data_IF_254574769999
#
_entry.id   IF_254574769999
#
_cell.length_a   1.000
_cell.length_b   1.000
_cell.length_c   1.000
_cell.angle_alpha   90.00
_cell.angle_beta   90.00
_cell.angle_gamma   90.00
#
_symmetry.space_group_name_H-M   'P 1'
#
loop_
_entity.id
_entity.type
_entity.pdbx_description
1 polymer ?
#
# COMPACT_ATOMS: atom_id res chain seq x y z
N UNK A 1 18.04 -18.46 22.86
CA UNK A 1 17.81 -17.31 22.15
C UNK A 1 16.82 -16.75 21.48
N UNK A 2 16.20 -15.35 21.81
CA UNK A 2 15.78 -14.50 20.92
C UNK A 2 15.50 -15.20 19.35
N UNK A 3 14.26 -15.51 18.90
CA UNK A 3 14.11 -14.93 17.38
C UNK A 3 14.44 -14.04 16.83
N UNK A 4 15.77 -13.33 15.71
CA UNK A 4 16.00 -12.15 15.41
C UNK A 4 15.12 -11.16 14.70
N UNK A 5 15.00 -10.17 15.60
CA UNK A 5 14.32 -8.67 14.90
C UNK A 5 14.19 -8.95 13.37
N UNK A 6 13.02 -9.10 13.13
CA UNK A 6 12.69 -8.71 11.50
C UNK A 6 11.45 -8.41 11.16
N UNK A 7 11.42 -7.69 9.91
CA UNK A 7 10.24 -6.72 9.68
C UNK A 7 9.23 -8.03 8.95
N UNK A 8 9.60 -8.94 9.05
CA UNK A 8 9.02 -9.95 8.19
C UNK A 8 7.58 -10.55 9.51
N UNK A 9 8.46 -10.48 10.76
CA UNK A 9 8.16 -11.19 11.91
C UNK A 9 6.81 -10.12 12.78
N UNK A 10 6.21 -9.24 11.74
CA UNK A 10 5.19 -8.54 12.21
C UNK A 10 3.86 -8.58 11.31
N UNK A 11 4.27 -9.97 10.23
CA UNK A 11 2.69 -10.35 9.42
C UNK A 11 3.20 -10.59 8.00
N UNK A 12 2.43 -11.31 7.08
CA UNK A 12 2.66 -11.59 6.21
C UNK A 12 2.46 -10.76 5.16
N UNK A 13 2.90 -10.57 4.08
CA UNK A 13 3.05 -9.56 3.06
C UNK A 13 1.29 -9.89 2.53
N UNK A 14 0.58 -8.91 2.03
CA UNK A 14 -1.15 -9.16 1.90
C UNK A 14 -1.53 -8.27 0.36
N UNK A 15 -0.36 -7.42 0.53
CA UNK A 15 -0.75 -5.99 -1.10
C UNK A 15 0.68 -6.09 -1.32
N UNK A 16 0.67 -6.09 -2.71
CA UNK A 16 1.91 -5.67 -4.11
C UNK A 16 1.43 -4.22 -4.56
N UNK A 17 2.00 -3.04 -4.55
CA UNK A 17 1.52 -1.82 -4.76
C UNK A 17 2.63 -1.26 -5.67
N UNK A 18 1.96 -0.56 -7.26
CA UNK A 18 2.59 -0.42 -8.04
C UNK A 18 2.04 1.37 -8.37
N UNK A 19 3.24 1.64 -8.71
CA UNK A 19 3.08 3.54 -9.35
C UNK A 19 3.32 3.43 -11.07
N UNK A 20 2.45 3.15 -11.88
CA UNK A 20 2.13 3.18 -13.18
C UNK A 20 3.11 4.44 -13.03
N UNK A 21 3.29 4.40 -14.73
CA UNK A 21 3.45 5.81 -15.16
C UNK A 21 1.92 6.43 -16.09
N UNK A 22 1.10 5.32 -16.82
CA UNK A 22 -0.31 5.26 -17.23
C UNK A 22 -1.41 4.45 -16.27
N UNK A 23 -2.23 4.93 -15.27
CA UNK A 23 -2.82 4.37 -14.56
C UNK A 23 -3.75 3.59 -15.30
N UNK A 24 -4.88 4.29 -16.53
CA UNK A 24 -5.84 3.16 -17.01
C UNK A 24 -5.15 2.29 -17.91
N UNK A 25 -3.80 2.56 -18.33
CA UNK A 25 -3.54 1.13 -19.33
C UNK A 25 -2.78 0.45 -18.62
N UNK A 26 -2.62 0.50 -16.88
CA UNK A 26 -1.90 -0.38 -16.12
C UNK A 26 -3.11 -1.27 -15.50
N UNK A 27 -4.28 -0.63 -15.18
CA UNK A 27 -5.80 -1.32 -14.71
C UNK A 27 -6.17 -2.36 -15.76
N UNK A 28 -5.86 -1.45 -17.00
CA UNK A 28 -6.56 -2.63 -18.50
C UNK A 28 -5.53 -3.69 -18.76
N UNK A 29 -4.14 -3.69 -18.45
CA UNK A 29 -3.34 -4.62 -18.20
C UNK A 29 -4.01 -5.44 -17.75
N UNK A 30 -3.60 -5.23 -16.29
CA UNK A 30 -3.96 -6.15 -15.11
C UNK A 30 -5.49 -6.94 -15.03
N UNK A 31 -6.57 -6.63 -16.09
CA UNK A 31 -7.71 -6.61 -16.20
C UNK A 31 -7.64 -7.82 -17.02
N UNK A 32 -7.11 -7.21 -18.01
CA UNK A 32 -7.18 -7.69 -19.43
C UNK A 32 -6.41 -8.73 -19.96
N UNK A 33 -5.26 -8.90 -19.64
CA UNK A 33 -3.43 -9.59 -19.58
C UNK A 33 -3.35 -10.51 -18.71
N UNK A 34 -3.43 -9.90 -17.17
CA UNK A 34 -3.20 -10.98 -15.89
C UNK A 34 -4.50 -11.43 -15.51
N UNK A 35 -5.74 -11.13 -15.52
CA UNK A 35 -7.12 -11.75 -15.49
C UNK A 35 -6.99 -11.05 -13.85
N UNK A 36 -6.44 -10.13 -13.24
CA UNK A 36 -6.92 -9.94 -11.81
C UNK A 36 -8.13 -8.89 -11.58
N UNK A 37 -8.64 -8.62 -10.95
CA UNK A 37 -9.81 -7.85 -10.72
C UNK A 37 -11.26 -8.52 -9.88
N UNK A 38 -12.28 -7.63 -9.56
CA UNK A 38 -12.55 -6.39 -10.40
C UNK A 38 -11.67 -5.57 -9.37
N UNK A 39 -11.03 -4.10 -10.00
CA UNK A 39 -10.49 -3.37 -9.16
C UNK A 39 -11.30 -2.40 -8.62
N UNK A 40 -11.57 -2.11 -7.33
CA UNK A 40 -12.02 -1.14 -6.89
C UNK A 40 -11.49 0.81 -6.80
N UNK A 41 -11.97 1.34 -7.36
CA UNK A 41 -11.16 2.78 -7.17
C UNK A 41 -11.83 3.67 -6.23
N UNK A 42 -10.47 4.07 -5.75
CA UNK A 42 -10.55 5.57 -4.60
C UNK A 42 -10.15 6.46 -4.80
N UNK A 43 -10.82 7.34 -5.51
CA UNK A 43 -10.53 8.94 -6.14
C UNK A 43 -9.71 9.90 -4.46
N UNK A 44 -8.99 11.13 -4.74
CA UNK A 44 -8.63 11.56 -3.86
C UNK A 44 -8.24 11.20 -2.24
N UNK A 45 -7.75 10.06 -2.23
CA UNK A 45 -7.20 9.83 -0.96
C UNK A 45 -5.88 10.29 -0.80
N UNK A 46 -6.54 10.97 1.16
CA UNK A 46 -5.20 11.93 1.35
C UNK A 46 -5.19 10.96 2.85
N UNK A 47 -3.53 11.67 3.14
CA UNK A 47 -3.43 11.22 4.49
C UNK A 47 -2.83 12.56 5.32
N UNK A 48 -3.94 13.27 5.92
CA UNK A 48 -3.99 13.91 6.94
C UNK A 48 -2.86 13.86 8.02
N UNK A 49 -1.89 15.04 8.61
CA UNK A 49 -0.69 14.95 9.21
C UNK A 49 0.64 13.61 8.89
N UNK A 50 0.44 13.34 8.12
CA UNK A 50 1.95 12.71 6.75
C UNK A 50 2.61 13.75 7.25
N UNK A 51 3.93 12.92 7.15
CA UNK A 51 5.23 13.11 7.47
C UNK A 51 5.72 12.51 6.81
N UNK A 52 6.70 13.12 5.79
CA UNK A 52 7.55 12.55 4.80
C UNK A 52 9.54 13.02 5.28
N UNK A 53 10.12 12.03 6.36
CA UNK A 53 11.16 12.13 6.43
C UNK A 53 11.41 13.07 7.62
N UNK A 54 10.38 13.20 8.22
CA UNK A 54 9.84 14.18 9.35
C UNK A 54 9.82 15.40 8.95
N UNK A 55 9.15 15.67 7.62
CA UNK A 55 8.78 17.04 7.53
C UNK A 55 7.34 17.04 6.86
N UNK A 56 6.04 17.79 7.57
CA UNK A 56 5.47 17.47 7.24
C UNK A 56 4.75 17.57 5.71
N UNK A 57 3.95 16.44 5.17
CA UNK A 57 3.38 15.94 3.70
C UNK A 57 1.67 15.84 3.73
N UNK A 58 1.30 16.30 2.54
CA UNK A 58 0.11 15.99 2.31
C UNK A 58 -0.58 15.77 0.85
N UNK A 59 0.27 13.71 0.41
CA UNK A 59 0.23 13.51 -0.44
C UNK A 59 -1.15 13.47 -0.90
N UNK A 60 -2.05 13.61 -1.86
CA UNK A 60 -3.05 13.05 -2.60
C UNK A 60 -2.63 12.10 -3.62
N UNK A 61 -3.44 11.07 -3.70
CA UNK A 61 -3.58 9.92 -4.62
C UNK A 61 -4.87 9.32 -4.81
N UNK A 62 -4.85 8.97 -5.88
CA UNK A 62 -5.58 7.90 -6.73
C UNK A 62 -5.50 6.20 -6.57
N UNK A 63 -6.28 5.38 -5.59
CA UNK A 63 -5.71 4.25 -5.94
C UNK A 63 -6.94 2.84 -6.47
N UNK A 64 -6.25 2.43 -7.12
CA UNK A 64 -7.37 1.09 -7.59
C UNK A 64 -6.68 -0.18 -6.94
N UNK A 65 -7.72 -0.80 -5.88
CA UNK A 65 -7.98 -2.26 -5.20
C UNK A 65 -8.41 -3.18 -6.03
N UNK A 66 -7.33 -4.30 -6.81
CA UNK A 66 -7.76 -5.48 -6.98
C UNK A 66 -7.26 -6.45 -6.16
N UNK A 67 -7.26 -7.68 -6.66
CA UNK A 67 -6.66 -9.36 -6.34
C UNK A 67 -6.55 -9.73 -7.44
N UNK A 68 -5.49 -11.08 -6.95
CA UNK A 68 -5.34 -11.83 -7.83
C UNK A 68 -5.01 -13.09 -6.99
N UNK A 69 -6.21 -13.86 -6.53
CA UNK A 69 -6.25 -15.11 -5.38
C UNK A 69 -6.39 -14.15 -4.30
N UNK A 70 -5.60 -14.66 -3.35
CA UNK A 70 -5.42 -13.56 -1.87
C UNK A 70 -4.60 -12.81 -1.82
N UNK A 71 -3.88 -12.57 -2.51
CA UNK A 71 -2.92 -11.26 -2.91
C UNK A 71 -3.60 -10.18 -3.13
N UNK A 72 -3.67 -8.81 -3.08
CA UNK A 72 -4.60 -7.43 -3.15
C UNK A 72 -3.10 -6.87 -4.19
N UNK A 73 -3.86 -6.08 -5.43
CA UNK A 73 -3.24 -5.74 -5.93
C UNK A 73 -3.34 -3.96 -6.16
N UNK A 74 -2.41 -3.35 -5.57
CA UNK A 74 -3.25 -1.60 -5.70
C UNK A 74 -1.89 -0.98 -6.83
N UNK A 75 -2.77 -0.31 -7.66
CA UNK A 75 -2.67 0.26 -8.09
C UNK A 75 -2.18 1.68 -8.06
N UNK A 76 -1.60 2.86 -8.03
CA UNK A 76 -1.42 4.27 -7.85
C UNK A 76 -1.12 5.43 -8.68
N UNK A 77 -2.13 6.50 -8.58
CA UNK A 77 -1.49 7.22 -8.95
C UNK A 77 -1.74 8.62 -8.04
N UNK A 78 -0.47 8.96 -8.10
CA UNK A 78 -0.39 10.40 -7.24
C UNK A 78 -0.66 11.61 -8.16
N UNK A 79 -1.68 12.88 -6.98
CA UNK A 79 -2.80 13.40 -7.90
C UNK A 79 -1.96 15.35 -7.20
N UNK A 80 -1.48 14.99 -7.20
CA UNK A 80 -0.53 16.30 -6.70
C UNK A 80 1.29 16.54 -6.43
N UNK A 81 1.78 17.40 -6.46
CA UNK A 81 2.72 17.44 -6.28
C UNK A 81 3.86 17.88 -5.12
N UNK A 82 3.00 17.24 -3.74
CA UNK A 82 3.69 17.11 -2.54
C UNK A 82 5.05 16.40 -2.70
N UNK A 83 5.48 16.21 -1.74
CA UNK A 83 7.15 15.61 -1.28
C UNK A 83 6.70 14.39 -0.53
N UNK A 84 6.99 13.09 -1.03
CA UNK A 84 6.46 11.72 -0.72
C UNK A 84 7.08 10.68 -1.27
N UNK A 85 6.62 9.47 -0.49
CA UNK A 85 7.11 8.61 -1.57
C UNK A 85 6.72 8.16 -2.81
N UNK A 86 5.78 9.05 -3.50
CA UNK A 86 5.59 8.35 -5.19
C UNK A 86 6.37 9.58 -5.72
N UNK A 87 7.67 9.93 -5.21
CA UNK A 87 8.10 11.25 -5.92
C UNK A 87 9.93 11.21 -5.45
N UNK A 88 11.08 11.13 -6.33
CA UNK A 88 12.54 11.83 -6.26
C UNK A 88 13.21 9.73 -5.79
N UNK A 89 13.36 9.93 -4.93
CA UNK A 89 14.51 8.41 -4.92
C UNK A 89 13.15 7.28 -4.91
N UNK A 90 12.16 7.34 -4.78
CA UNK A 90 10.85 6.25 -4.06
C UNK A 90 9.90 6.49 -5.31
N UNK A 91 10.24 6.83 -6.40
CA UNK A 91 9.49 7.08 -7.32
C UNK A 91 9.69 6.12 -8.23
N UNK A 92 8.87 4.85 -7.76
CA UNK A 92 8.79 3.70 -8.93
C UNK A 92 7.86 3.83 -10.22
N UNK A 93 8.01 3.71 -11.43
CA UNK A 93 7.31 3.17 -12.60
C UNK A 93 6.72 2.37 -12.48
N UNK A 94 7.00 1.08 -13.87
CA UNK A 94 6.48 0.26 -14.01
C UNK A 94 6.64 -0.85 -13.16
N UNK A 95 6.90 -1.03 -11.72
CA UNK A 95 7.69 -1.76 -11.31
C UNK A 95 7.10 -2.02 -9.94
N UNK A 96 7.35 -3.16 -8.92
CA UNK A 96 6.79 -3.14 -7.70
C UNK A 96 7.25 -2.04 -6.64
N UNK A 97 6.53 -1.02 -5.95
CA UNK A 97 6.75 0.13 -5.73
C UNK A 97 7.20 -0.01 -4.03
N UNK A 98 5.95 -1.28 -3.42
CA UNK A 98 6.25 -1.17 -1.89
C UNK A 98 5.07 -2.54 -1.56
N UNK A 99 5.63 -3.58 -1.05
CA UNK A 99 4.58 -4.33 -0.31
C UNK A 99 4.40 -4.01 0.97
N UNK A 100 2.87 -4.46 1.09
CA UNK A 100 1.99 -4.31 2.41
C UNK A 100 1.93 -5.25 3.27
N UNK A 101 2.61 -4.96 5.15
CA UNK A 101 1.91 -5.90 5.54
C UNK A 101 1.06 -5.15 6.95
N UNK A 102 -0.43 -5.79 7.59
CA UNK A 102 -1.11 -5.22 7.96
C UNK A 102 -0.41 -5.87 9.54
N UNK A 103 -0.30 -4.59 10.12
CA UNK A 103 -0.05 -5.07 11.75
C UNK A 103 -0.91 -4.48 12.62
N UNK A 104 -1.01 -4.79 14.00
CA UNK A 104 -1.97 -4.75 14.76
C UNK A 104 -1.46 -3.70 16.02
N UNK A 105 -0.07 -3.49 15.66
CA UNK A 105 0.42 -1.93 16.49
C UNK A 105 1.63 -1.00 15.55
N UNK A 106 1.37 -0.18 15.05
CA UNK A 106 2.27 0.80 14.27
C UNK A 106 3.12 1.21 15.69
N UNK A 107 2.64 1.27 17.01
CA UNK A 107 3.79 1.44 17.99
C UNK A 107 4.79 0.17 17.80
N UNK A 108 4.93 -0.67 18.00
CA UNK A 108 5.57 -2.51 17.88
C UNK A 108 5.99 -2.09 16.38
N UNK A 109 5.25 -1.47 15.34
CA UNK A 109 5.93 -1.68 13.82
C UNK A 109 7.12 -0.71 13.93
N UNK A 110 7.19 0.48 14.37
CA UNK A 110 8.21 1.56 14.59
C UNK A 110 9.13 0.90 15.60
N UNK A 111 9.00 0.52 16.60
CA UNK A 111 10.30 -0.10 17.66
C UNK A 111 10.81 -0.85 16.62
N UNK A 112 10.24 -2.11 16.21
CA UNK A 112 10.87 -3.00 15.23
C UNK A 112 11.69 -2.49 13.88
N UNK A 113 11.04 -1.58 13.38
CA UNK A 113 11.76 -0.99 11.88
C UNK A 113 13.16 -0.01 12.86
N UNK A 114 13.54 0.24 14.08
CA UNK A 114 14.56 0.69 14.68
C UNK A 114 15.49 -0.31 15.21
N UNK A 115 14.97 -1.52 15.33
CA UNK A 115 15.42 -2.67 16.20
C UNK A 115 16.28 -3.35 14.57
N UNK A 116 16.00 -3.51 13.33
CA UNK A 116 16.63 -3.80 12.41
C UNK A 116 17.28 -2.96 11.71
N UNK A 117 17.30 -1.34 11.72
CA UNK A 117 17.71 -0.47 11.02
C UNK A 117 17.03 0.17 9.97
N UNK A 118 15.82 -0.17 9.60
CA UNK A 118 14.94 0.21 8.68
C UNK A 118 14.60 2.07 9.17
N UNK A 119 14.57 3.10 8.24
CA UNK A 119 14.38 4.33 7.85
C UNK A 119 12.96 4.06 7.74
N UNK A 120 12.07 4.94 8.39
CA UNK A 120 10.59 5.25 8.61
C UNK A 120 10.99 6.85 7.31
N UNK A 121 10.43 6.17 6.00
CA UNK A 121 10.43 7.49 5.47
C UNK A 121 8.90 8.23 5.17
N UNK A 122 8.16 7.61 5.50
CA UNK A 122 6.80 8.51 5.69
C UNK A 122 5.72 7.34 6.31
N UNK A 123 5.13 8.46 7.39
CA UNK A 123 4.27 8.16 8.13
C UNK A 123 2.99 9.03 9.03
N UNK A 124 1.82 8.39 8.83
CA UNK A 124 0.77 9.84 8.98
C UNK A 124 -0.49 8.51 9.76
N UNK A 125 -1.50 9.13 10.64
CA UNK A 125 -2.51 8.33 11.07
C UNK A 125 -3.40 8.18 9.73
N UNK A 126 -3.98 6.68 10.51
CA UNK A 126 -4.79 6.36 9.37
C UNK A 126 -6.53 6.57 9.67
N UNK A 127 -7.56 7.11 9.98
CA UNK A 127 -8.80 7.21 10.67
C UNK A 127 -8.64 7.84 11.90
N UNK A 128 -9.67 7.31 12.39
CA UNK A 128 -9.38 8.01 14.02
C UNK A 128 -8.48 6.65 14.72
N UNK A 129 -7.92 5.35 14.28
CA UNK A 129 -7.50 4.42 15.72
C UNK A 129 -6.39 3.88 15.00
N UNK A 130 -5.86 4.24 13.37
CA UNK A 130 -4.94 3.10 12.94
C UNK A 130 -4.10 4.24 12.26
N UNK A 131 -2.58 3.90 11.86
CA UNK A 131 -2.13 4.26 11.42
C UNK A 131 -0.43 3.64 10.06
N UNK A 132 -0.16 4.27 9.23
CA UNK A 132 0.67 3.76 8.99
C UNK A 132 2.15 4.04 8.26
N UNK A 133 2.93 3.18 8.37
CA UNK A 133 4.43 3.67 7.98
C UNK A 133 5.24 2.84 7.04
N UNK A 134 5.46 3.34 6.24
CA UNK A 134 6.39 3.49 4.85
C UNK A 134 7.93 3.20 5.85
N UNK A 135 8.54 2.17 5.56
CA UNK A 135 10.04 1.62 5.60
C UNK A 135 10.85 1.37 4.64
N UNK A 136 12.11 2.06 4.61
CA UNK A 136 13.28 1.57 3.69
C UNK A 136 14.31 0.71 4.61
N UNK A 137 14.24 -0.51 4.42
CA UNK A 137 15.33 -1.15 4.78
C UNK A 137 16.96 -1.47 4.65
N UNK A 138 16.77 -0.04 3.68
CA UNK A 138 18.18 -0.10 3.37
C UNK A 138 18.51 -0.95 1.75
N UNK A 139 19.96 -0.95 1.64
CA UNK A 139 20.63 -1.24 0.06
C UNK A 139 20.14 -3.00 -0.30
N UNK A 140 19.54 -3.62 0.19
CA UNK A 140 19.01 -5.18 -0.40
C UNK A 140 17.83 -4.96 -1.10
N UNK A 141 17.47 -6.26 -2.05
CA UNK A 141 16.54 -6.21 -3.08
C UNK A 141 15.06 -6.04 -2.44
N UNK A 142 14.72 -5.28 -2.15
CA UNK A 142 13.56 -4.59 -1.37
C UNK A 142 13.02 -3.61 -1.50
N UNK A 143 11.95 -2.73 -1.96
CA UNK A 143 11.86 -1.72 -2.38
C UNK A 143 11.69 -0.88 -0.94
N UNK A 144 10.23 -0.61 -0.41
CA UNK A 144 9.79 -0.35 0.62
C UNK A 144 8.81 -0.87 1.27
N UNK A 145 8.80 -1.11 2.92
CA UNK A 145 7.43 -2.24 3.51
C UNK A 145 6.84 -1.08 4.33
N UNK A 146 5.59 -1.33 3.93
CA UNK A 146 4.19 -0.72 4.26
C UNK A 146 3.83 -1.37 5.49
N UNK A 147 3.58 -0.78 6.61
CA UNK A 147 2.93 -1.42 7.78
C UNK A 147 2.06 -0.55 8.25
N UNK A 148 0.81 -1.21 7.77
CA UNK A 148 -0.35 -0.44 8.11
C UNK A 148 -1.31 -1.01 9.30
N UNK A 149 -1.36 -0.10 10.14
CA UNK A 149 -2.48 -0.70 11.38
C UNK A 149 -3.64 -0.16 11.07
N UNK A 150 -4.85 -0.89 10.18
CA UNK A 150 -5.90 -0.48 9.48
C UNK A 150 -7.16 0.25 10.77
N UNK A 151 -7.72 0.67 10.46
CA UNK A 151 -8.94 1.82 11.07
C UNK A 151 -9.70 0.65 10.64
N UNK A 152 -10.70 0.87 11.91
CA UNK A 152 -11.73 -0.05 11.85
C UNK A 152 -12.92 0.37 10.93
N UNK A 153 -13.06 -1.07 10.13
CA UNK A 153 -13.84 -1.42 8.71
C UNK A 153 -12.82 -1.61 7.79
N UNK A 154 -11.79 -1.80 8.11
CA UNK A 154 -10.61 -1.58 6.78
C UNK A 154 -11.05 -3.06 6.24
N UNK A 155 -10.41 -3.69 7.57
CA UNK A 155 -10.03 -5.27 7.34
C UNK A 155 -11.49 -5.80 6.34
N UNK A 156 -12.87 -5.42 6.84
CA UNK A 156 -13.55 -6.31 6.32
C UNK A 156 -14.17 -5.22 4.92
N UNK A 157 -13.72 -4.21 4.52
CA UNK A 157 -14.00 -3.80 2.99
C UNK A 157 -12.73 -4.45 2.39
N UNK A 158 -11.44 -4.51 2.51
CA UNK A 158 -10.46 -5.33 2.00
C UNK A 158 -11.05 -7.24 1.68
N UNK A 159 -11.56 -7.57 2.73
CA UNK A 159 -12.17 -8.78 2.38
C UNK A 159 -13.75 -9.08 1.66
N UNK A 160 -14.29 -7.81 1.56
CA UNK A 160 -15.44 -8.02 0.11
C UNK A 160 -15.10 -7.26 -0.70
N UNK A 161 -14.13 -6.75 -0.92
CA UNK A 161 -12.92 -6.53 -2.36
C UNK A 161 -12.58 -7.81 -2.77
N UNK A 162 -11.68 -8.68 -1.93
CA UNK A 162 -11.06 -10.06 -2.00
C UNK A 162 -12.64 -10.77 -2.65
N UNK A 163 -13.64 -11.08 -1.68
CA UNK A 163 -14.42 -11.95 -1.83
C UNK A 163 -15.30 -11.81 -3.17
N UNK A 164 -15.20 -10.59 -3.92
CA UNK A 164 -15.58 -9.65 -5.13
C UNK A 164 -14.96 -10.51 -6.04
N UNK A 165 -13.49 -10.55 -6.41
CA UNK A 165 -12.32 -11.41 -7.12
C UNK A 165 -12.60 -12.75 -7.11
N UNK A 166 -13.35 -13.46 -6.24
CA UNK A 166 -13.43 -14.79 -6.39
C UNK A 166 -14.74 -15.20 -7.26
N UNK A 167 -13.95 -15.74 -8.29
CA UNK A 167 -14.71 -16.49 -9.49
C UNK A 167 -15.20 -15.67 -10.60
N UNK A 168 -14.52 -14.30 -10.39
CA UNK A 168 -15.05 -12.88 -11.14
C UNK A 168 -14.60 -13.69 -12.44
N UNK A 169 -15.26 -13.23 -13.52
CA UNK A 169 -15.98 -13.56 -15.15
C UNK A 169 -15.09 -12.44 -15.87
N UNK A 170 -14.87 -11.22 -15.34
CA UNK A 170 -14.19 -10.09 -16.23
C UNK A 170 -15.27 -8.80 -16.09
N UNK A 171 -16.40 -9.43 -15.57
CA UNK A 171 -17.62 -8.01 -15.68
C UNK A 171 -17.03 -7.09 -15.04
N UNK A 172 -17.39 -5.57 -15.45
CA UNK A 172 -17.08 -4.61 -14.73
C UNK A 172 -15.38 -4.43 -13.81
N UNK A 173 -14.62 -4.17 -14.75
CA UNK A 173 -13.16 -4.67 -14.52
C UNK A 173 -12.85 -3.27 -13.03
N UNK A 174 -12.97 -2.12 -13.31
CA UNK A 174 -12.98 -1.00 -12.62
C UNK A 174 -14.21 -0.57 -11.84
N UNK A 175 -14.57 -0.60 -10.77
CA UNK A 175 -15.96 -0.41 -10.01
C UNK A 175 -15.42 1.00 -8.68
N UNK A 176 -16.52 2.07 -8.74
CA UNK A 176 -16.62 2.97 -8.01
C UNK A 176 -16.76 2.31 -6.73
N UNK A 177 -16.52 2.60 -5.24
CA UNK A 177 -16.98 2.74 -4.00
C UNK A 177 -18.43 3.75 -4.04
N UNK A 178 -19.37 3.23 -4.29
CA UNK A 178 -20.44 4.14 -3.91
C UNK A 178 -21.77 3.49 -4.40
#
# INVERSE_FOLDING_TARGET
MAAPATLASLGDVMQLAFVPSDFDAAVKHWTDVMGAGPFFLLPNVSLPGGRYRGEASDPVFTMALGYWGEMQIELIRPENDAKSLYRGEYAVGEGLHHVCVLVDSIAEARIRCAEVGAEIVFEAPVGDTGGVIYADPGTGPGTLVELLEPQAGTRELFAMMRDAAMGWDGSEPLRSLG
#
